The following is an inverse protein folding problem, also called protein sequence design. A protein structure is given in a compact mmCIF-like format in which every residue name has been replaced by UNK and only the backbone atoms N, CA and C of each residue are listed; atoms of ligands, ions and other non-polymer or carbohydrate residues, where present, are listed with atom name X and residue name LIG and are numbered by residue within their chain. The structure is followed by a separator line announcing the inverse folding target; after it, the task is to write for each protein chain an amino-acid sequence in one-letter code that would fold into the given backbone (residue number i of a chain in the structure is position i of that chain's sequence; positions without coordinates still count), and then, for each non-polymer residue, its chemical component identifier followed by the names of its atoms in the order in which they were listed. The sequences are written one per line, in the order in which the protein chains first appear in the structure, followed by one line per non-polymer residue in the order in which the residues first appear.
data_IF_710434934633
#
_entry.id   IF_710434934633
#
_cell.length_a   1.000
_cell.length_b   1.000
_cell.length_c   1.000
_cell.angle_alpha   90.00
_cell.angle_beta   90.00
_cell.angle_gamma   90.00
#
_symmetry.space_group_name_H-M   'P 1'
#
loop_
_entity.id
_entity.type
_entity.pdbx_description
1 polymer ?
#
# COMPACT_ATOMS: atom_id res chain seq x y z
N UNK A 1 10.03 18.59 -8.86
CA UNK A 1 8.20 17.93 -9.21
C UNK A 1 7.55 18.73 -7.57
N UNK A 2 6.94 20.08 -7.58
CA UNK A 2 6.17 20.57 -6.77
C UNK A 2 5.17 19.54 -5.52
N UNK A 3 5.37 19.56 -4.67
CA UNK A 3 4.51 18.43 -3.94
C UNK A 3 3.45 18.93 -3.29
N UNK A 4 2.54 18.32 -3.75
CA UNK A 4 0.94 18.84 -3.77
C UNK A 4 0.68 18.13 -1.94
N UNK A 5 0.73 19.49 -1.23
CA UNK A 5 0.05 19.78 0.44
C UNK A 5 -0.98 18.75 0.13
N UNK A 6 -0.96 17.79 1.02
CA UNK A 6 -2.33 17.23 2.14
C UNK A 6 -3.75 18.08 1.82
N UNK A 7 -3.35 19.07 1.76
CA UNK A 7 -4.76 20.22 2.13
C UNK A 7 -5.50 20.57 0.60
N UNK A 8 -4.89 19.72 -0.56
CA UNK A 8 -5.38 19.73 -1.64
C UNK A 8 -6.28 18.83 -2.00
N UNK A 9 -5.83 17.70 -1.49
CA UNK A 9 -6.17 16.42 -1.60
C UNK A 9 -8.42 16.52 -1.67
N UNK A 10 -8.26 16.92 -0.69
CA UNK A 10 -10.00 17.69 -0.81
C UNK A 10 -10.58 18.12 -1.77
N UNK A 11 -9.49 18.72 -2.73
CA UNK A 11 -10.30 19.68 -3.95
C UNK A 11 -9.70 18.97 -5.10
N UNK A 12 -9.12 17.86 -5.36
CA UNK A 12 -8.49 16.99 -6.42
C UNK A 12 -10.13 16.04 -6.82
N UNK A 13 -10.71 16.11 -7.72
CA UNK A 13 -11.88 14.83 -8.37
C UNK A 13 -11.10 13.43 -8.05
N UNK A 14 -11.62 12.48 -7.69
CA UNK A 14 -10.82 11.26 -7.38
C UNK A 14 -10.68 10.66 -8.75
N UNK A 15 -11.52 11.20 -9.86
CA UNK A 15 -10.79 10.32 -11.28
C UNK A 15 -9.02 10.60 -11.48
N UNK A 16 -8.91 11.75 -10.78
CA UNK A 16 -7.64 12.81 -11.49
C UNK A 16 -6.14 12.14 -10.38
N UNK A 17 -6.62 11.48 -9.41
CA UNK A 17 -5.88 10.66 -8.57
C UNK A 17 -5.97 9.47 -9.10
N UNK A 18 -6.54 8.72 -9.77
CA UNK A 18 -6.66 7.49 -10.25
C UNK A 18 -5.68 7.46 -11.18
N UNK A 19 -5.54 9.16 -12.15
CA UNK A 19 -4.59 8.99 -13.23
C UNK A 19 -3.12 9.49 -12.77
N UNK A 20 -3.17 10.13 -11.37
CA UNK A 20 -1.50 10.68 -11.30
C UNK A 20 -1.31 10.01 -9.81
N UNK A 21 -0.39 9.18 -9.98
CA UNK A 21 -0.26 8.52 -8.83
C UNK A 21 0.73 8.93 -7.99
N UNK A 22 1.86 9.86 -8.38
CA UNK A 22 2.81 10.53 -7.79
C UNK A 22 2.31 11.47 -7.34
N UNK A 23 1.04 12.13 -7.40
CA UNK A 23 0.75 13.00 -6.65
C UNK A 23 0.22 13.40 -5.32
N UNK A 24 0.08 11.95 -5.47
CA UNK A 24 -0.13 11.44 -3.18
C UNK A 24 1.16 10.87 -3.04
N UNK A 25 2.18 11.19 -3.50
CA UNK A 25 3.96 10.37 -3.18
C UNK A 25 4.32 11.06 -2.18
N UNK A 26 4.08 10.25 -0.83
CA UNK A 26 5.03 10.78 0.72
C UNK A 26 6.41 10.38 0.73
N UNK A 27 7.60 10.70 1.03
CA UNK A 27 8.68 9.97 1.66
C UNK A 27 8.42 9.02 2.53
N UNK A 28 8.82 7.47 2.19
CA UNK A 28 8.75 6.47 3.42
C UNK A 28 9.76 7.06 4.37
N UNK A 29 9.04 6.64 5.71
CA UNK A 29 10.13 6.47 7.03
C UNK A 29 10.02 5.52 8.02
N UNK A 30 11.06 6.00 8.76
CA UNK A 30 10.74 4.83 9.81
C UNK A 30 9.97 5.54 11.07
N UNK A 31 9.11 4.84 11.46
CA UNK A 31 7.91 4.89 12.59
C UNK A 31 8.22 5.24 13.62
N UNK A 32 8.73 3.67 13.92
CA UNK A 32 9.87 2.98 15.11
C UNK A 32 9.56 2.17 15.05
N UNK A 33 11.47 1.50 15.55
CA UNK A 33 11.63 0.59 16.09
C UNK A 33 12.02 -0.26 14.47
N UNK A 34 10.89 -1.37 14.42
CA UNK A 34 11.12 -2.30 12.98
C UNK A 34 9.33 -1.77 12.42
N UNK A 35 8.89 -0.83 12.45
CA UNK A 35 7.37 -0.40 12.25
C UNK A 35 7.74 1.42 10.85
N UNK A 36 7.95 1.06 9.57
CA UNK A 36 7.74 2.03 8.27
C UNK A 36 6.86 2.28 8.28
N UNK A 37 6.64 3.22 7.21
CA UNK A 37 5.38 4.33 6.69
C UNK A 37 5.86 3.96 5.20
N UNK A 38 5.34 3.62 4.22
CA UNK A 38 5.57 3.18 3.06
C UNK A 38 4.34 3.50 1.92
N UNK A 39 3.31 4.05 2.33
CA UNK A 39 2.19 4.56 1.87
C UNK A 39 1.99 5.88 1.09
N UNK A 40 1.00 6.36 0.90
CA UNK A 40 1.04 7.24 0.09
C UNK A 40 0.00 8.75 0.94
N UNK A 41 -0.14 10.06 0.85
CA UNK A 41 -1.12 10.41 1.39
C UNK A 41 -2.63 10.71 1.65
N UNK A 42 -3.00 9.26 0.24
CA UNK A 42 -4.39 8.91 0.50
C UNK A 42 -4.50 7.50 1.27
N UNK A 43 -3.57 6.67 0.94
CA UNK A 43 -4.16 5.32 1.68
C UNK A 43 -2.20 5.31 2.54
N UNK A 44 -2.65 4.37 3.83
CA UNK A 44 -1.50 4.57 4.77
C UNK A 44 -1.16 2.77 4.39
N UNK A 45 0.11 2.83 4.25
CA UNK A 45 0.52 1.28 4.04
C UNK A 45 1.72 1.48 4.81
N UNK A 46 1.69 0.50 5.61
CA UNK A 46 3.04 0.08 6.96
C UNK A 46 3.58 -0.92 6.56
N UNK A 47 4.87 -0.90 7.13
CA UNK A 47 6.18 -2.05 6.76
C UNK A 47 6.58 -2.83 8.08
N UNK A 48 6.20 -3.81 8.21
CA UNK A 48 6.92 -4.22 9.80
C UNK A 48 7.74 -5.19 9.19
N UNK A 49 9.17 -4.81 10.05
CA UNK A 49 10.62 -5.91 9.39
C UNK A 49 10.37 -6.58 10.43
N UNK A 50 9.66 -8.29 10.33
CA UNK A 50 10.29 -8.70 11.69
C UNK A 50 11.17 -9.77 11.98
N UNK A 51 12.14 -9.24 11.00
CA UNK A 51 13.85 -9.96 11.19
C UNK A 51 13.57 -11.46 10.10
N UNK A 52 12.35 -11.77 9.79
CA UNK A 52 12.64 -12.93 9.18
C UNK A 52 11.19 -13.01 8.28
N UNK A 53 11.71 -11.84 7.67
CA UNK A 53 10.45 -11.47 6.44
C UNK A 53 9.50 -10.13 6.40
N UNK A 54 9.02 -9.50 5.72
CA UNK A 54 8.21 -8.19 5.81
C UNK A 54 6.52 -9.29 6.17
N UNK A 55 5.93 -7.90 6.72
CA UNK A 55 4.21 -7.97 6.81
C UNK A 55 3.98 -6.68 6.06
N UNK A 56 3.28 -6.30 5.40
CA UNK A 56 2.66 -5.29 4.74
C UNK A 56 1.51 -5.21 5.38
N UNK A 57 0.92 -4.00 5.84
CA UNK A 57 -0.24 -3.70 5.76
C UNK A 57 -0.91 -2.87 5.34
N UNK A 58 -2.20 -3.16 4.30
CA UNK A 58 -2.43 -2.46 3.37
C UNK A 58 -2.08 -1.78 2.12
N UNK A 59 -2.43 -2.15 1.00
CA UNK A 59 -1.99 -1.67 0.05
C UNK A 59 -2.32 -0.39 -0.86
N UNK A 60 -2.09 0.48 -1.49
CA UNK A 60 -2.62 1.37 -2.14
C UNK A 60 -3.31 0.71 -3.93
N UNK A 61 -4.02 1.48 -4.20
CA UNK A 61 -4.89 0.90 -5.71
C UNK A 61 -3.33 0.44 -6.43
N UNK A 62 -3.77 -0.36 -7.44
CA UNK A 62 -2.85 -0.95 -8.19
C UNK A 62 -2.16 0.18 -8.90
N UNK A 63 -2.20 1.21 -9.71
CA UNK A 63 -1.49 2.39 -10.42
C UNK A 63 -0.59 2.85 -9.78
N UNK A 64 -0.62 2.96 -8.31
CA UNK A 64 0.27 2.96 -7.49
C UNK A 64 1.46 2.80 -6.84
N UNK A 65 1.55 0.59 -7.44
CA UNK A 65 2.42 -0.05 -7.14
C UNK A 65 4.28 -0.23 -7.22
N UNK A 66 3.88 0.26 -8.43
CA UNK A 66 5.47 0.77 -8.17
C UNK A 66 5.97 1.85 -7.91
N UNK A 67 5.25 2.64 -6.95
CA UNK A 67 5.11 3.94 -6.22
C UNK A 67 5.27 3.37 -5.22
N UNK A 68 4.53 1.85 -4.51
CA UNK A 68 5.13 1.40 -3.20
C UNK A 68 6.34 0.75 -3.33
N UNK A 69 6.75 0.18 -4.16
CA UNK A 69 8.02 -0.50 -4.35
C UNK A 69 9.09 0.15 -4.33
N UNK A 70 9.01 0.94 -4.74
CA UNK A 70 10.34 2.36 -5.23
C UNK A 70 10.45 2.39 -3.07
N UNK A 71 9.01 2.76 -2.66
CA UNK A 71 8.98 3.48 -1.11
C UNK A 71 9.45 2.00 -0.05
N UNK A 72 9.31 0.89 -0.67
CA UNK A 72 10.23 -0.16 0.28
C UNK A 72 11.34 -0.32 0.48
N UNK A 73 11.86 -0.50 -1.05
CA UNK A 73 13.55 -0.01 -1.22
C UNK A 73 13.96 0.84 -0.72
N UNK A 74 13.21 2.32 -0.25
CA UNK A 74 13.97 3.63 -0.30
C UNK A 74 14.24 3.20 1.67
N UNK A 75 13.35 2.45 2.17
CA UNK A 75 13.63 2.22 3.67
C UNK A 75 14.30 1.04 4.00
N UNK A 76 15.21 0.71 2.96
CA UNK A 76 16.37 -0.25 3.26
C UNK A 76 16.08 -1.78 2.60
N UNK A 77 14.68 -2.20 2.68
CA UNK A 77 14.82 -3.67 2.61
C UNK A 77 13.97 -4.18 0.82
N UNK A 78 14.03 -5.35 0.67
CA UNK A 78 13.46 -5.67 -0.41
C UNK A 78 12.10 -6.23 -0.34
N UNK A 79 11.26 -5.71 -1.02
CA UNK A 79 9.49 -6.06 -1.51
C UNK A 79 9.48 -7.60 -1.66
N UNK A 80 10.20 -7.98 -2.18
CA UNK A 80 10.28 -9.83 -2.31
C UNK A 80 10.38 -10.52 -1.13
N UNK A 81 10.93 -9.83 0.23
CA UNK A 81 10.64 -10.63 1.42
C UNK A 81 9.14 -10.55 1.95
N UNK A 82 8.58 -9.68 1.60
CA UNK A 82 7.19 -9.61 1.77
C UNK A 82 6.72 -11.34 1.93
N UNK A 83 6.02 -11.54 2.98
CA UNK A 83 5.43 -12.79 3.32
C UNK A 83 4.06 -12.90 3.27
N UNK A 84 3.71 -11.81 4.11
CA UNK A 84 1.91 -11.63 4.51
C UNK A 84 1.47 -10.28 4.29
N UNK A 85 0.65 -10.00 3.58
CA UNK A 85 0.08 -8.75 3.47
C UNK A 85 -1.50 -8.75 4.22
N UNK A 86 -2.08 -8.01 5.04
CA UNK A 86 -2.89 -7.78 5.71
C UNK A 86 -3.36 -6.71 5.73
N UNK A 87 -4.72 -6.77 4.87
CA UNK A 87 -5.45 -6.12 4.74
C UNK A 87 -6.72 -6.09 5.65
N UNK A 88 -6.84 -4.58 6.14
CA UNK A 88 -7.38 -3.62 7.36
C UNK A 88 -9.26 -3.99 6.89
N UNK A 89 -9.10 -3.40 5.75
CA UNK A 89 -10.72 -3.69 5.22
C UNK A 89 -11.16 -3.45 3.38
N UNK A 90 -12.00 -3.85 2.52
CA UNK A 90 -12.35 -4.52 1.87
C UNK A 90 -12.48 -3.09 0.26
N UNK A 91 -12.11 -2.43 0.68
CA UNK A 91 -11.67 -0.71 -0.01
C UNK A 91 -10.68 -1.38 -1.04
N UNK A 92 -11.00 -0.21 -2.10
CA UNK A 92 -9.94 -0.70 -3.41
C UNK A 92 -8.55 -0.13 -3.04
N UNK A 93 -8.84 1.21 -2.37
CA UNK A 93 -7.42 2.15 -1.56
C UNK A 93 -6.75 1.12 -0.76
N UNK A 94 -7.24 0.21 -0.25
CA UNK A 94 -6.38 -0.84 0.69
C UNK A 94 -6.23 -2.12 0.42
N UNK A 95 -6.68 -2.71 -1.01
CA UNK A 95 -6.24 -3.89 -1.58
C UNK A 95 -5.97 -3.80 -2.63
N UNK A 96 -5.94 -2.63 -3.75
CA UNK A 96 -6.02 -2.67 -4.90
C UNK A 96 -4.96 -2.91 -5.56
N UNK A 97 -3.64 -3.08 -5.15
CA UNK A 97 -2.20 -3.84 -5.61
C UNK A 97 -1.76 -5.07 -4.73
N UNK A 98 -2.79 -5.67 -3.93
CA UNK A 98 -2.34 -6.73 -3.08
C UNK A 98 -2.09 -8.23 -4.48
N UNK A 99 -3.33 -8.27 -4.87
CA UNK A 99 -3.13 -9.54 -5.90
C UNK A 99 -1.90 -9.34 -6.74
N UNK A 100 -1.64 -8.13 -7.02
CA UNK A 100 -0.10 -8.01 -8.11
C UNK A 100 0.70 -8.04 -7.27
N UNK A 101 1.18 -7.84 -5.67
CA UNK A 101 1.97 -7.86 -4.93
C UNK A 101 2.51 -9.65 -4.56
N UNK A 102 1.13 -10.38 -4.44
CA UNK A 102 1.40 -11.62 -3.91
C UNK A 102 1.61 -12.39 -5.22
N UNK A 103 1.73 -11.81 -6.49
CA UNK A 103 2.11 -12.05 -7.67
C UNK A 103 4.01 -12.88 -8.11
N UNK A 104 4.40 -11.26 -7.90
CA UNK A 104 5.62 -10.98 -7.27
C UNK A 104 6.60 -11.74 -6.32
N UNK A 105 5.46 -11.30 -5.08
CA UNK A 105 6.37 -12.14 -3.56
C UNK A 105 6.09 -13.11 -3.43
N UNK A 106 5.36 -13.75 -3.53
CA UNK A 106 4.41 -15.32 -3.27
C UNK A 106 3.71 -15.20 -1.63
N UNK A 107 3.71 -14.01 -0.96
CA UNK A 107 3.14 -13.27 -0.11
C UNK A 107 1.22 -14.15 -0.01
N UNK A 108 1.08 -14.05 1.49
CA UNK A 108 -0.21 -14.87 1.61
C UNK A 108 -0.99 -13.31 2.13
N UNK A 109 -2.25 -13.38 1.11
CA UNK A 109 -3.14 -12.48 1.79
C UNK A 109 -3.72 -12.61 3.10
N UNK A 110 -4.22 -11.75 3.96
CA UNK A 110 -4.99 -11.95 4.71
C UNK A 110 -6.44 -11.21 5.48
N UNK A 111 -7.42 -11.11 5.31
CA UNK A 111 -8.28 -9.86 5.46
C UNK A 111 -9.69 -11.05 6.10
N UNK A 112 -10.30 -10.24 6.73
CA UNK A 112 -11.33 -10.54 7.68
C UNK A 112 -12.39 -12.16 6.92
N UNK A 113 -13.04 -12.61 7.40
CA UNK A 113 -13.76 -13.85 6.33
C UNK A 113 -14.94 -12.66 6.05
N UNK A 114 -15.50 -11.68 6.94
CA UNK A 114 -16.35 -10.92 5.95
C UNK A 114 -16.37 -9.98 4.98
N UNK A 115 -15.26 -9.41 4.78
CA UNK A 115 -14.28 -8.63 3.82
C UNK A 115 -14.01 -9.61 2.72
N UNK A 116 -13.67 -11.35 2.87
CA UNK A 116 -13.51 -11.94 2.07
C UNK A 116 -14.41 -12.20 1.29
N UNK A 117 -15.57 -12.41 1.98
CA UNK A 117 -17.04 -13.19 1.10
C UNK A 117 -17.59 -11.48 0.72
N UNK A 118 -17.53 -10.21 0.97
CA UNK A 118 -18.26 -9.53 0.42
C UNK A 118 -17.19 -9.08 -0.82
N UNK A 119 -15.95 -9.14 -1.08
CA UNK A 119 -14.89 -9.47 -2.44
C UNK A 119 -15.59 -10.42 -3.06
N UNK A 120 -15.61 -11.48 -2.92
CA UNK A 120 -16.01 -12.68 -3.64
C UNK A 120 -17.27 -12.78 -4.18
N UNK A 121 -17.96 -11.69 -3.43
CA UNK A 121 -19.61 -11.32 -4.34
C UNK A 121 -19.35 -10.01 -5.48
N UNK A 122 -18.54 -9.56 -5.34
CA UNK A 122 -18.69 -8.29 -6.21
C UNK A 122 -18.23 -8.93 -7.81
N UNK A 123 -18.69 -8.14 -8.96
CA UNK A 123 -18.81 -8.75 -10.44
C UNK A 123 -17.15 -8.43 -10.41
#
# INVERSE_FOLDING_TARGET
MERISPRFLNTFPPDKMLCHPYWMAEPPFRIWGNLYFVGNSWCSSHLIDTGDGLILLDTPCLAELPYLLDSIWSVGVNPREIRMILISHAHHDHYGAASALRHITGAKICLSAVDAADMAARP
#
